data_IF_975781885752
#
_entry.id   IF_975781885752
#
_cell.length_a   1.000
_cell.length_b   1.000
_cell.length_c   1.000
_cell.angle_alpha   90.00
_cell.angle_beta   90.00
_cell.angle_gamma   90.00
#
_symmetry.space_group_name_H-M   'P 1'
#
loop_
_entity.id
_entity.type
_entity.pdbx_description
1 polymer ?
#
# COMPACT_ATOMS: atom_id res chain seq x y z
N UNK A 1 10.03 60.98 -13.17
CA UNK A 1 10.34 59.71 -12.17
C UNK A 1 9.73 59.04 -12.06
N UNK A 2 7.94 59.04 -12.11
CA UNK A 2 7.52 58.06 -11.51
C UNK A 2 6.44 56.69 -12.89
N UNK A 3 6.38 57.93 -13.69
CA UNK A 3 6.62 56.53 -15.00
C UNK A 3 7.26 55.54 -15.28
N UNK A 4 8.58 55.13 -15.31
CA UNK A 4 9.67 53.78 -15.44
C UNK A 4 9.10 53.29 -13.83
N UNK A 5 8.77 53.52 -12.79
CA UNK A 5 8.83 52.87 -11.78
C UNK A 5 7.06 51.75 -11.60
N UNK A 6 6.00 53.26 -12.32
CA UNK A 6 4.61 52.24 -12.60
C UNK A 6 4.65 51.21 -13.57
N UNK A 7 4.99 51.81 -14.59
CA UNK A 7 5.31 50.71 -15.66
C UNK A 7 6.04 49.53 -15.23
N UNK A 8 7.22 48.98 -14.18
CA UNK A 8 8.13 47.75 -13.60
C UNK A 8 7.13 47.24 -12.77
N UNK A 9 6.40 48.24 -11.91
CA UNK A 9 5.55 47.50 -10.88
C UNK A 9 4.31 46.88 -11.92
N UNK A 10 3.83 47.17 -13.03
CA UNK A 10 2.93 46.18 -13.74
C UNK A 10 3.83 45.06 -14.18
N UNK A 11 4.74 45.12 -15.32
CA UNK A 11 5.56 44.26 -15.20
C UNK A 11 5.94 42.94 -14.49
N UNK A 12 6.06 43.88 -13.44
CA UNK A 12 6.41 42.66 -12.17
C UNK A 12 4.67 41.81 -11.35
N UNK A 13 4.40 42.30 -11.64
CA UNK A 13 2.62 41.88 -11.27
C UNK A 13 2.37 40.84 -12.40
N UNK A 14 2.56 41.13 -14.04
CA UNK A 14 2.08 40.12 -15.33
C UNK A 14 3.18 39.39 -15.48
N UNK A 15 4.16 39.21 -14.62
CA UNK A 15 5.23 38.21 -14.08
C UNK A 15 4.54 37.17 -13.12
N UNK A 16 4.41 37.37 -11.98
CA UNK A 16 3.88 36.85 -11.66
C UNK A 16 2.39 36.09 -11.49
N UNK A 17 1.34 36.95 -12.03
CA UNK A 17 0.35 36.86 -12.67
C UNK A 17 0.83 35.25 -13.46
N UNK A 18 1.69 35.44 -14.71
CA UNK A 18 1.76 34.38 -15.62
C UNK A 18 2.45 32.92 -14.54
N UNK A 19 3.22 33.16 -13.66
CA UNK A 19 4.22 32.00 -12.94
C UNK A 19 3.02 31.44 -12.53
N UNK A 20 1.72 32.47 -11.57
CA UNK A 20 0.37 31.70 -10.96
C UNK A 20 -0.24 30.77 -12.04
N UNK A 21 -0.51 31.85 -12.87
CA UNK A 21 -1.22 30.69 -13.86
C UNK A 21 -0.65 29.64 -14.81
N UNK A 22 0.69 29.49 -14.59
CA UNK A 22 1.57 27.96 -14.94
C UNK A 22 1.46 27.57 -14.24
N UNK A 23 1.46 27.52 -13.14
CA UNK A 23 1.37 26.66 -11.37
C UNK A 23 0.70 25.73 -11.79
N UNK A 24 -0.91 25.86 -11.98
CA UNK A 24 -1.89 24.95 -12.31
C UNK A 24 -1.77 23.70 -13.47
N UNK A 25 -1.33 24.54 -14.75
CA UNK A 25 -1.02 23.71 -16.06
C UNK A 25 0.46 23.06 -15.61
N UNK A 26 2.01 23.31 -14.90
CA UNK A 26 2.62 22.31 -15.01
C UNK A 26 2.50 21.70 -13.50
N UNK A 27 1.70 21.83 -12.68
CA UNK A 27 1.00 20.62 -11.77
C UNK A 27 0.22 19.83 -12.44
N UNK A 28 -0.71 20.15 -13.56
CA UNK A 28 -1.40 18.49 -14.35
C UNK A 28 -0.58 17.98 -15.13
N UNK A 29 0.17 18.99 -15.41
CA UNK A 29 0.95 18.48 -16.87
C UNK A 29 2.08 16.96 -16.24
N UNK A 30 3.11 18.22 -15.00
CA UNK A 30 4.53 17.10 -14.20
C UNK A 30 3.53 16.34 -13.23
N UNK A 31 2.64 16.42 -13.20
CA UNK A 31 1.54 15.14 -12.20
C UNK A 31 0.80 14.43 -12.59
N UNK A 32 0.67 14.40 -14.15
CA UNK A 32 0.41 13.04 -15.57
C UNK A 32 1.45 11.86 -15.35
N UNK A 33 2.17 11.66 -14.01
CA UNK A 33 3.21 10.51 -13.88
C UNK A 33 2.17 9.63 -13.27
N UNK A 34 2.03 8.61 -13.43
CA UNK A 34 1.30 7.35 -12.81
C UNK A 34 2.14 7.21 -11.41
N UNK A 35 3.25 7.75 -11.01
CA UNK A 35 4.52 7.29 -10.04
C UNK A 35 3.81 7.76 -8.67
N UNK A 36 2.47 8.82 -8.57
CA UNK A 36 2.26 9.34 -7.67
C UNK A 36 0.69 8.29 -7.13
N UNK A 37 0.25 7.88 -7.57
CA UNK A 37 -0.53 6.75 -7.11
C UNK A 37 0.33 5.73 -6.02
N UNK A 38 1.36 5.35 -6.35
CA UNK A 38 2.03 4.38 -5.30
C UNK A 38 2.19 4.93 -4.20
N UNK A 39 2.55 5.99 -4.23
CA UNK A 39 3.20 6.79 -2.58
C UNK A 39 1.86 7.25 -2.09
N UNK A 40 0.64 6.85 -2.57
CA UNK A 40 -0.46 6.90 -1.58
C UNK A 40 -1.14 5.45 -0.82
N UNK A 41 -0.21 4.43 -1.72
CA UNK A 41 -0.55 3.15 -0.69
C UNK A 41 0.48 2.99 0.37
N UNK A 42 -0.12 3.48 1.54
CA UNK A 42 0.49 3.32 2.84
C UNK A 42 0.97 2.36 3.16
N UNK A 43 1.01 1.14 2.69
CA UNK A 43 1.17 -0.05 2.79
C UNK A 43 2.53 -1.23 1.69
N UNK A 44 3.73 -1.00 2.25
CA UNK A 44 4.11 -2.53 2.37
C UNK A 44 5.68 -1.51 2.92
N UNK A 45 6.05 -1.56 3.85
CA UNK A 45 7.30 -1.14 4.27
C UNK A 45 7.82 -2.18 5.64
N UNK A 46 7.14 -2.50 6.15
CA UNK A 46 7.40 -3.71 7.16
C UNK A 46 7.33 -5.28 7.09
N UNK A 47 7.14 -5.57 5.61
CA UNK A 47 6.72 -6.91 5.22
C UNK A 47 7.83 -7.61 4.29
N UNK A 48 8.99 -7.18 4.19
CA UNK A 48 9.86 -7.40 2.92
C UNK A 48 10.41 -8.99 3.26
N UNK A 49 10.89 -9.50 4.30
CA UNK A 49 10.88 -10.63 4.56
C UNK A 49 9.92 -12.05 4.76
N UNK A 50 8.75 -11.13 5.56
CA UNK A 50 7.85 -12.69 5.70
C UNK A 50 7.25 -12.53 4.13
N UNK A 51 6.69 -11.71 3.00
CA UNK A 51 6.62 -11.92 2.06
C UNK A 51 6.94 -12.28 1.31
N UNK A 52 8.34 -12.21 1.18
CA UNK A 52 9.50 -12.70 0.20
C UNK A 52 9.20 -14.66 0.83
N UNK A 53 9.16 -14.39 2.28
CA UNK A 53 8.98 -15.67 2.35
C UNK A 53 7.62 -16.71 1.88
N UNK A 54 6.66 -16.02 1.88
CA UNK A 54 5.06 -16.84 1.49
C UNK A 54 5.29 -16.79 0.28
N UNK A 55 5.77 -15.91 -0.52
CA UNK A 55 6.11 -16.12 -1.32
C UNK A 55 6.63 -17.69 -2.48
N UNK A 56 7.53 -17.89 -1.50
CA UNK A 56 8.68 -19.09 -1.75
C UNK A 56 7.56 -19.77 -1.65
N UNK A 57 6.76 -20.20 -0.72
CA UNK A 57 5.67 -21.14 -0.38
C UNK A 57 4.72 -21.24 -1.44
N UNK A 58 4.33 -19.87 -2.61
CA UNK A 58 3.11 -19.97 -3.71
C UNK A 58 2.21 -19.75 -3.25
N UNK A 59 2.43 -18.96 -1.99
CA UNK A 59 1.27 -18.13 -1.58
C UNK A 59 0.38 -17.30 -2.29
N UNK A 60 -1.12 -17.24 -2.65
CA UNK A 60 -1.68 -16.15 -3.58
C UNK A 60 -1.54 -14.89 -2.73
N UNK A 61 -1.59 -13.68 -3.42
CA UNK A 61 -1.73 -11.85 -2.35
C UNK A 61 -3.18 -12.64 -1.32
N UNK A 62 -4.52 -13.03 -1.88
CA UNK A 62 -5.90 -13.57 -0.82
C UNK A 62 -5.28 -14.35 0.00
N UNK A 63 -4.15 -15.67 -0.32
CA UNK A 63 -3.53 -16.18 1.01
C UNK A 63 -2.71 -15.48 2.13
N UNK A 64 -2.08 -14.79 1.43
CA UNK A 64 -0.54 -13.98 1.98
C UNK A 64 -1.48 -13.15 3.52
N UNK A 65 -2.57 -12.54 2.65
CA UNK A 65 -3.54 -11.32 3.33
C UNK A 65 -3.98 -11.99 4.77
N UNK A 66 -4.68 -13.60 4.49
CA UNK A 66 -4.74 -14.44 5.17
C UNK A 66 -3.98 -14.68 6.17
N UNK A 67 -2.63 -15.11 6.06
CA UNK A 67 -1.57 -15.67 6.62
C UNK A 67 -1.40 -14.57 7.53
N UNK A 68 -1.41 -13.20 6.83
CA UNK A 68 -0.52 -12.03 7.76
C UNK A 68 -2.09 -11.91 9.03
N UNK A 69 -3.28 -11.70 8.96
CA UNK A 69 -4.36 -11.51 10.04
C UNK A 69 -3.96 -12.77 10.62
N UNK A 70 -3.68 -13.95 10.75
CA UNK A 70 -3.42 -15.06 11.64
C UNK A 70 -2.20 -15.03 12.23
N UNK A 71 -1.20 -14.45 11.56
CA UNK A 71 0.14 -14.25 12.47
C UNK A 71 -0.26 -13.26 13.37
N UNK A 72 -1.03 -11.99 13.40
CA UNK A 72 -1.50 -11.19 14.37
C UNK A 72 -2.65 -11.98 15.16
N UNK A 73 -2.92 -12.62 15.50
CA UNK A 73 -3.88 -12.85 16.19
C UNK A 73 -5.56 -13.75 15.96
N UNK A 74 -5.73 -12.91 14.74
CA UNK A 74 -7.38 -13.08 14.23
C UNK A 74 -7.74 -14.41 14.27
N UNK A 75 -9.08 -14.57 14.41
CA UNK A 75 -10.11 -15.69 14.28
C UNK A 75 -10.65 -15.67 12.47
N UNK A 76 -10.61 -16.85 11.89
CA UNK A 76 -11.13 -16.95 11.12
C UNK A 76 -12.34 -15.84 10.81
N UNK A 77 -13.48 -16.32 11.86
CA UNK A 77 -14.65 -15.18 11.76
C UNK A 77 -14.11 -13.66 11.95
N UNK A 78 -13.16 -13.17 12.39
CA UNK A 78 -12.76 -11.84 12.46
C UNK A 78 -12.47 -11.56 10.93
N UNK A 79 -11.16 -12.55 10.43
CA UNK A 79 -10.83 -12.12 9.35
C UNK A 79 -11.40 -12.31 8.59
N UNK A 80 -13.16 -12.66 8.07
CA UNK A 80 -14.18 -13.20 7.49
C UNK A 80 -14.91 -11.52 7.26
N UNK A 81 -14.97 -11.15 8.52
CA UNK A 81 -15.61 -9.97 8.77
C UNK A 81 -14.78 -8.37 8.04
N UNK A 82 -13.61 -8.77 8.43
CA UNK A 82 -12.45 -7.68 8.42
C UNK A 82 -12.35 -7.85 6.24
N UNK A 83 -12.59 -8.49 6.28
CA UNK A 83 -12.11 -8.64 4.44
C UNK A 83 -13.44 -8.97 3.63
N UNK A 84 -14.36 -9.21 4.40
CA UNK A 84 -15.91 -8.73 3.63
C UNK A 84 -15.92 -10.26 3.17
N UNK A 85 -15.60 -11.12 3.56
CA UNK A 85 -15.72 -12.48 2.58
C UNK A 85 -16.45 -13.80 3.40
N UNK A 86 -17.01 -14.70 3.05
CA UNK A 86 -17.76 -15.78 3.90
C UNK A 86 -16.67 -16.62 4.31
N UNK A 87 -17.07 -16.76 5.98
CA UNK A 87 -15.93 -17.91 6.61
C UNK A 87 -15.85 -18.86 5.51
N UNK A 88 -16.59 -19.68 5.19
CA UNK A 88 -16.20 -20.71 4.18
C UNK A 88 -14.94 -20.26 3.38
N UNK A 89 -14.85 -19.40 2.65
CA UNK A 89 -13.50 -18.83 1.92
C UNK A 89 -12.38 -18.64 2.57
N UNK A 90 -12.74 -18.06 3.37
CA UNK A 90 -11.49 -17.94 4.79
C UNK A 90 -11.03 -19.29 5.04
N UNK A 91 -11.90 -20.26 5.41
CA UNK A 91 -11.22 -21.17 6.20
C UNK A 91 -10.63 -22.31 5.06
N UNK A 92 -11.26 -22.22 3.17
CA UNK A 92 -10.68 -22.56 2.04
C UNK A 92 -9.26 -22.16 2.15
N UNK A 93 -8.86 -20.84 2.51
CA UNK A 93 -7.62 -19.92 2.65
C UNK A 93 -6.63 -20.57 3.50
N UNK A 94 -7.02 -20.64 4.59
CA UNK A 94 -6.48 -21.43 5.91
C UNK A 94 -6.14 -22.95 5.65
N UNK A 95 -7.10 -23.47 5.36
CA UNK A 95 -6.52 -24.85 4.62
C UNK A 95 -5.25 -25.07 3.52
N UNK A 96 -5.60 -24.14 2.99
CA UNK A 96 -4.61 -24.16 1.35
C UNK A 96 -3.29 -23.13 2.04
N UNK A 97 -2.85 -22.44 2.44
CA UNK A 97 -2.06 -21.95 3.82
C UNK A 97 -1.23 -23.39 4.65
N UNK A 98 -2.02 -23.90 5.42
CA UNK A 98 -2.17 -24.87 5.85
C UNK A 98 -1.12 -26.23 5.29
N UNK A 99 -1.66 -26.19 4.55
CA UNK A 99 -1.13 -27.36 2.89
C UNK A 99 0.58 -27.31 2.55
N UNK A 100 0.22 -25.84 1.92
CA UNK A 100 1.51 -25.10 1.18
C UNK A 100 2.68 -24.82 2.25
N UNK A 101 2.54 -24.59 3.56
CA UNK A 101 3.62 -24.41 3.97
C UNK A 101 4.06 -25.48 5.12
N UNK A 102 2.87 -26.32 4.33
CA UNK A 102 3.05 -28.12 5.72
C UNK A 102 3.21 -27.80 6.73
N UNK A 103 2.48 -27.14 7.60
CA UNK A 103 1.87 -27.43 8.51
C UNK A 103 0.22 -27.66 9.44
N UNK A 104 0.06 -28.64 10.07
CA UNK A 104 -1.07 -28.91 10.55
C UNK A 104 -1.77 -27.91 11.64
N UNK A 105 -0.87 -27.35 12.20
CA UNK A 105 -1.96 -26.40 13.21
C UNK A 105 -2.03 -24.51 13.19
N UNK A 106 -2.04 -23.97 14.00
CA UNK A 106 -1.96 -22.30 13.93
C UNK A 106 -0.80 -21.89 14.86
N UNK A 107 -0.24 -22.93 16.07
CA UNK A 107 0.66 -22.89 16.59
C UNK A 107 2.08 -23.27 15.51
N UNK A 108 1.97 -24.68 14.71
CA UNK A 108 2.68 -24.94 13.76
C UNK A 108 3.50 -23.38 12.82
N UNK A 109 2.32 -22.75 12.28
CA UNK A 109 2.16 -21.79 11.40
C UNK A 109 3.12 -20.31 12.04
N UNK A 110 2.88 -20.05 13.27
CA UNK A 110 3.30 -19.02 13.99
C UNK A 110 4.59 -19.36 14.21
N UNK A 111 5.04 -20.21 14.73
CA UNK A 111 6.29 -21.07 14.73
C UNK A 111 7.28 -21.03 13.83
N UNK A 112 6.23 -21.58 12.99
CA UNK A 112 7.38 -21.35 11.33
C UNK A 112 7.80 -20.15 10.80
N UNK A 113 6.51 -19.22 10.77
CA UNK A 113 7.12 -17.63 10.46
C UNK A 113 7.60 -16.84 11.39
N UNK A 114 8.01 -16.77 12.67
CA UNK A 114 8.47 -16.20 13.55
C UNK A 114 9.72 -15.26 13.11
N UNK A 115 10.23 -15.74 12.87
CA UNK A 115 11.82 -15.12 12.13
C UNK A 115 11.89 -13.90 11.29
N UNK A 116 10.35 -14.47 10.76
CA UNK A 116 10.30 -13.37 9.68
C UNK A 116 9.64 -12.36 9.61
N UNK A 117 8.53 -11.81 11.34
CA UNK A 117 7.41 -11.29 11.35
C UNK A 117 7.94 -10.24 12.14
N UNK A 118 9.55 -10.74 12.96
CA UNK A 118 10.55 -9.95 13.62
C UNK A 118 11.59 -9.26 12.57
#
# INVERSE_FOLDING_TARGET
MLFPSILMAFVSICILILFFILSPFFYRMLYSGEWIDDSYREDISHNSRLETKLRDYKLTPAEMEVCTLLLEGYTLRQIAAMLSKAYATINTYCTSIYRKLNVNSRVELLLLLKEYKE
#
